data_IF_568258379449
#
_entry.id   IF_568258379449
#
_cell.length_a   1.000
_cell.length_b   1.000
_cell.length_c   1.000
_cell.angle_alpha   90.00
_cell.angle_beta   90.00
_cell.angle_gamma   90.00
#
_symmetry.space_group_name_H-M   'P 1'
#
loop_
_entity.id
_entity.type
_entity.pdbx_description
1 polymer ?
#
# COMPACT_ATOMS: atom_id res chain seq x y z
N UNK A 1 -8.29 34.98 13.64
CA UNK A 1 -8.55 33.78 12.36
C UNK A 1 -7.86 32.61 13.24
N UNK A 2 -8.63 31.25 13.43
CA UNK A 2 -8.39 30.02 14.27
C UNK A 2 -7.21 29.99 14.22
N UNK A 3 -6.38 29.68 14.57
CA UNK A 3 -4.52 28.80 13.99
C UNK A 3 -5.53 27.48 13.96
N UNK A 4 -5.85 26.95 12.92
CA UNK A 4 -5.56 25.46 13.23
C UNK A 4 -4.70 24.17 12.76
N UNK A 5 -4.23 23.75 13.99
CA UNK A 5 -3.06 23.08 13.67
C UNK A 5 -3.19 21.19 13.49
N UNK A 6 -2.26 21.37 11.59
CA UNK A 6 -2.55 19.74 11.71
C UNK A 6 -1.17 18.95 12.35
N UNK A 7 -1.49 17.69 13.24
CA UNK A 7 -0.77 16.50 13.52
C UNK A 7 0.11 16.53 12.91
N UNK A 8 1.49 16.11 12.88
CA UNK A 8 2.90 15.36 12.02
C UNK A 8 2.24 13.95 11.51
N UNK A 9 1.55 13.03 12.05
CA UNK A 9 0.58 12.27 11.93
C UNK A 9 0.11 12.35 10.51
N UNK A 10 -0.99 13.36 10.32
CA UNK A 10 -1.86 13.81 9.18
C UNK A 10 -1.17 14.58 8.30
N UNK A 11 -0.05 15.68 8.24
CA UNK A 11 1.20 16.01 7.79
C UNK A 11 1.98 14.91 6.95
N UNK A 12 2.23 13.83 7.87
CA UNK A 12 2.89 12.78 6.62
C UNK A 12 2.10 12.44 5.86
N UNK A 13 0.58 11.84 6.22
CA UNK A 13 0.19 11.05 5.01
C UNK A 13 0.16 12.32 3.96
N UNK A 14 -0.30 13.50 3.95
CA UNK A 14 -0.22 14.89 2.68
C UNK A 14 1.26 14.52 2.44
N UNK A 15 2.72 14.43 2.89
CA UNK A 15 3.21 14.23 1.90
C UNK A 15 3.93 12.97 1.88
N UNK A 16 3.10 11.75 1.75
CA UNK A 16 3.16 10.73 1.09
C UNK A 16 4.44 9.73 1.83
N UNK A 17 4.47 10.22 3.51
CA UNK A 17 6.20 9.19 3.75
C UNK A 17 5.55 9.02 5.37
N UNK A 18 6.61 8.67 5.67
CA UNK A 18 6.13 7.79 7.34
C UNK A 18 6.68 8.98 8.35
N UNK A 19 6.15 8.98 9.18
CA UNK A 19 6.13 9.83 10.34
C UNK A 19 7.49 10.24 11.18
N UNK A 20 8.51 9.57 10.95
CA UNK A 20 9.91 9.93 11.60
C UNK A 20 10.51 10.21 10.33
N UNK A 21 10.45 10.05 9.32
CA UNK A 21 10.75 10.61 7.22
C UNK A 21 10.17 12.24 7.79
N UNK A 22 9.03 12.41 7.70
CA UNK A 22 8.08 14.00 7.59
C UNK A 22 8.81 14.35 8.77
N UNK A 23 8.78 14.25 10.27
CA UNK A 23 9.88 14.91 11.23
C UNK A 23 10.79 15.65 10.71
N UNK A 24 11.77 14.32 10.40
CA UNK A 24 12.86 14.97 9.95
C UNK A 24 12.96 16.09 8.43
N UNK A 25 12.11 15.97 8.01
CA UNK A 25 11.93 16.36 6.59
C UNK A 25 11.54 17.96 7.11
N UNK A 26 10.66 18.26 7.62
CA UNK A 26 9.97 19.36 8.25
C UNK A 26 11.14 20.13 9.00
N UNK A 27 12.19 19.33 9.91
CA UNK A 27 13.28 19.87 10.84
C UNK A 27 14.09 20.82 9.26
N UNK A 28 14.46 19.69 8.49
CA UNK A 28 15.50 20.26 7.36
C UNK A 28 14.92 21.44 6.72
N UNK A 29 13.67 21.92 6.74
CA UNK A 29 13.14 22.94 6.21
C UNK A 29 12.97 23.77 7.04
N UNK A 30 13.75 23.86 8.06
CA UNK A 30 14.23 25.13 8.93
C UNK A 30 12.74 25.26 9.54
N UNK A 31 11.09 24.49 9.87
CA UNK A 31 9.85 24.23 10.77
C UNK A 31 10.37 24.16 12.02
N UNK A 32 9.71 24.57 12.86
CA UNK A 32 9.73 24.04 13.90
C UNK A 32 8.24 23.63 14.12
N UNK A 33 8.15 22.50 15.47
CA UNK A 33 6.97 21.97 15.88
C UNK A 33 6.39 22.71 17.16
N UNK A 34 5.11 22.83 17.03
CA UNK A 34 4.39 22.92 18.12
C UNK A 34 3.78 22.08 19.05
N UNK A 35 3.76 21.92 20.35
CA UNK A 35 3.39 20.93 21.20
C UNK A 35 1.91 21.19 21.28
N UNK A 36 1.13 20.78 21.18
CA UNK A 36 -0.76 20.36 20.80
C UNK A 36 -1.49 19.14 21.20
N UNK A 37 -2.21 18.91 21.36
CA UNK A 37 -3.62 18.13 21.88
C UNK A 37 -4.24 18.38 20.75
N UNK A 38 -4.72 17.71 19.89
CA UNK A 38 -5.54 17.48 18.69
C UNK A 38 -6.67 16.47 18.78
N UNK A 39 -7.96 17.20 18.06
CA UNK A 39 -9.45 15.72 18.39
C UNK A 39 -8.63 14.61 17.60
N UNK A 40 -7.74 14.58 16.77
CA UNK A 40 -7.14 13.97 16.16
C UNK A 40 -5.85 12.89 16.61
N UNK A 41 -5.33 13.43 17.70
CA UNK A 41 -4.29 12.84 18.50
C UNK A 41 -4.87 11.67 19.32
N UNK A 42 -6.72 11.98 19.21
CA UNK A 42 -7.25 11.37 20.65
C UNK A 42 -6.89 11.92 21.95
N UNK A 43 -6.46 13.40 22.28
CA UNK A 43 -6.35 14.37 23.21
C UNK A 43 -4.82 13.71 23.38
N UNK A 44 -4.49 13.29 22.85
CA UNK A 44 -3.17 12.99 23.53
C UNK A 44 -2.03 14.05 22.62
N UNK A 45 -0.93 14.41 23.24
CA UNK A 45 -0.02 15.67 23.41
C UNK A 45 1.17 15.35 21.85
N UNK A 46 1.19 15.56 20.85
CA UNK A 46 1.71 15.37 19.56
C UNK A 46 2.42 16.75 18.79
N UNK A 47 3.03 16.24 18.12
CA UNK A 47 3.91 17.22 17.21
C UNK A 47 2.97 18.25 16.19
N UNK A 48 2.87 19.06 15.68
CA UNK A 48 2.05 19.44 15.02
C UNK A 48 2.74 20.95 14.46
N UNK A 49 2.39 21.24 13.42
CA UNK A 49 2.59 22.62 12.47
C UNK A 49 1.33 23.32 12.32
N UNK A 50 1.07 24.53 11.91
CA UNK A 50 -0.07 25.13 11.65
C UNK A 50 -0.18 25.23 9.69
N UNK A 51 -1.73 25.16 9.99
CA UNK A 51 -2.25 24.89 8.28
C UNK A 51 -1.58 25.55 7.52
N UNK A 52 -1.00 26.87 7.34
CA UNK A 52 -0.40 27.71 6.20
C UNK A 52 0.53 26.79 6.58
N UNK A 53 1.82 26.68 7.30
CA UNK A 53 3.26 25.86 7.42
C UNK A 53 3.08 24.53 6.41
N UNK A 54 1.87 23.66 7.36
CA UNK A 54 1.56 22.23 6.05
C UNK A 54 1.44 22.95 4.94
N UNK A 55 0.52 23.55 4.29
CA UNK A 55 0.48 24.07 2.79
C UNK A 55 1.73 24.43 2.11
N UNK A 56 2.89 25.32 2.79
CA UNK A 56 4.06 25.57 2.80
C UNK A 56 5.12 24.33 2.17
N UNK A 57 4.96 23.65 3.30
CA UNK A 57 5.87 22.16 3.83
C UNK A 57 5.39 21.59 2.11
N UNK A 58 4.04 21.69 1.89
CA UNK A 58 3.69 20.23 0.60
C UNK A 58 3.94 21.20 -0.22
N UNK A 59 4.10 22.36 -0.87
CA UNK A 59 4.44 22.99 -1.86
C UNK A 59 6.12 23.11 -1.95
N UNK A 60 6.67 23.14 -1.32
CA UNK A 60 7.61 22.89 -1.26
C UNK A 60 8.13 21.69 -1.83
N UNK A 61 7.46 20.40 -0.98
CA UNK A 61 7.48 19.11 -1.73
C UNK A 61 7.06 19.11 -3.03
N UNK A 62 6.40 20.00 -3.76
CA UNK A 62 6.11 19.38 -5.30
C UNK A 62 6.79 20.06 -6.03
N UNK A 63 7.07 21.19 -5.98
CA UNK A 63 8.44 21.92 -6.05
C UNK A 63 9.40 21.23 -6.86
N UNK A 64 9.73 20.29 -5.32
CA UNK A 64 10.89 19.34 -5.59
C UNK A 64 11.05 17.88 -6.42
N UNK A 65 9.72 18.23 -7.56
CA UNK A 65 9.41 17.05 -8.54
C UNK A 65 8.40 15.94 -7.51
N UNK A 66 8.03 16.08 -6.43
CA UNK A 66 7.10 15.29 -5.57
C UNK A 66 5.63 15.80 -5.01
N UNK A 67 5.16 15.66 -6.51
CA UNK A 67 3.53 15.96 -6.10
C UNK A 67 3.09 14.68 -5.23
N UNK A 68 2.26 15.30 -4.59
CA UNK A 68 1.44 14.28 -3.46
C UNK A 68 0.77 13.43 -4.00
N UNK A 69 1.20 12.18 -4.49
CA UNK A 69 0.59 11.32 -4.96
C UNK A 69 -0.39 10.47 -3.77
N UNK A 70 -1.78 11.02 -3.69
CA UNK A 70 -3.14 10.81 -2.94
C UNK A 70 -2.56 8.94 -2.72
N UNK A 71 -2.24 8.42 -1.52
CA UNK A 71 -1.89 6.82 -2.02
C UNK A 71 -0.53 6.51 -2.63
N UNK A 72 0.67 6.35 -2.75
CA UNK A 72 1.50 5.94 -3.58
C UNK A 72 0.38 4.21 -3.36
N UNK A 73 -0.42 3.92 -4.55
CA UNK A 73 -0.55 2.65 -5.32
C UNK A 73 0.72 1.97 -5.12
N UNK A 74 1.52 1.39 -4.68
CA UNK A 74 2.28 0.54 -4.76
C UNK A 74 1.57 -0.56 -5.70
N UNK A 75 1.62 -0.17 -7.17
CA UNK A 75 0.96 -1.34 -7.69
C UNK A 75 1.35 -2.65 -7.06
N UNK A 76 -0.05 -3.56 -7.04
CA UNK A 76 0.32 -5.09 -5.99
C UNK A 76 0.40 -5.70 -7.19
N UNK A 77 0.09 -5.28 -8.17
CA UNK A 77 0.69 -6.02 -9.58
C UNK A 77 1.67 -5.84 -10.29
N UNK A 78 2.71 -6.50 -10.53
CA UNK A 78 3.91 -6.68 -11.16
C UNK A 78 4.23 -8.06 -11.70
N UNK A 79 5.13 -8.20 -12.26
CA UNK A 79 5.87 -9.64 -12.00
C UNK A 79 6.78 -10.03 -11.38
N UNK A 80 6.71 -11.03 -11.51
CA UNK A 80 7.45 -12.44 -10.76
C UNK A 80 8.77 -13.14 -11.99
N UNK A 81 10.00 -12.89 -11.81
CA UNK A 81 10.49 -13.26 -12.66
C UNK A 81 12.13 -14.56 -11.78
N UNK A 82 12.38 -15.18 -13.06
CA UNK A 82 14.01 -15.93 -12.90
C UNK A 82 14.53 -15.34 -13.76
N UNK A 83 15.48 -14.93 -13.08
CA UNK A 83 16.97 -14.32 -13.77
C UNK A 83 18.36 -15.47 -13.92
N UNK A 84 18.89 -15.58 -14.17
CA UNK A 84 19.90 -16.49 -14.83
C UNK A 84 20.86 -14.99 -14.90
N UNK A 85 21.99 -15.21 -13.87
CA UNK A 85 22.97 -13.67 -13.29
C UNK A 85 23.99 -14.16 -14.30
N UNK A 86 25.23 -14.80 -14.30
CA UNK A 86 25.88 -15.07 -15.19
C UNK A 86 26.04 -16.85 -15.85
N UNK A 87 25.47 -16.65 -16.95
CA UNK A 87 25.28 -17.86 -17.41
C UNK A 87 26.35 -18.86 -18.22
N UNK A 88 27.11 -17.83 -18.58
CA UNK A 88 28.59 -18.33 -19.29
C UNK A 88 29.72 -18.57 -18.23
N UNK A 89 29.57 -18.53 -17.26
CA UNK A 89 30.29 -18.53 -15.89
C UNK A 89 29.97 -19.72 -14.94
N UNK A 90 28.66 -19.46 -14.25
CA UNK A 90 27.85 -19.91 -13.63
C UNK A 90 26.26 -20.18 -14.44
N UNK A 91 25.95 -20.94 -14.85
CA UNK A 91 24.37 -21.15 -15.81
C UNK A 91 23.50 -21.70 -14.15
N UNK A 92 24.34 -22.36 -13.27
CA UNK A 92 23.35 -22.57 -11.95
C UNK A 92 22.44 -21.29 -11.15
N UNK A 93 23.53 -20.32 -11.27
CA UNK A 93 23.04 -19.31 -10.42
C UNK A 93 21.83 -18.22 -11.01
N UNK A 94 20.98 -18.56 -10.38
CA UNK A 94 19.94 -17.61 -10.58
C UNK A 94 19.49 -16.36 -9.67
N UNK A 95 18.96 -15.42 -10.01
CA UNK A 95 18.26 -14.85 -8.54
C UNK A 95 16.14 -14.75 -9.17
N UNK A 96 15.93 -14.86 -8.04
CA UNK A 96 14.24 -15.00 -8.28
C UNK A 96 13.59 -13.71 -7.62
N UNK A 97 12.37 -12.99 -7.83
CA UNK A 97 12.23 -11.74 -6.96
C UNK A 97 10.72 -11.42 -7.84
N UNK A 98 10.30 -10.06 -7.75
CA UNK A 98 9.67 -9.65 -8.13
C UNK A 98 9.89 -8.19 -8.51
N UNK A 99 9.04 -7.81 -9.75
CA UNK A 99 9.43 -6.46 -10.07
C UNK A 99 8.35 -5.72 -11.12
N UNK A 100 8.49 -4.44 -10.41
CA UNK A 100 7.28 -3.95 -11.18
C UNK A 100 7.47 -3.48 -12.88
N UNK A 101 8.78 -3.38 -13.05
CA UNK A 101 9.32 -3.53 -14.48
C UNK A 101 10.32 -4.61 -14.80
N UNK A 102 10.18 -5.45 -15.14
CA UNK A 102 10.90 -6.52 -15.77
C UNK A 102 12.03 -6.05 -16.64
N UNK A 103 12.19 -5.41 -16.93
CA UNK A 103 13.10 -4.56 -17.97
C UNK A 103 14.25 -3.67 -17.27
N UNK A 104 13.66 -3.05 -16.46
CA UNK A 104 14.32 -2.06 -15.34
C UNK A 104 14.66 -3.00 -14.59
N UNK A 105 14.47 -4.13 -14.33
CA UNK A 105 15.52 -4.67 -12.96
C UNK A 105 16.61 -5.49 -13.50
N UNK A 106 15.71 -6.29 -14.94
CA UNK A 106 17.26 -6.60 -15.55
C UNK A 106 18.27 -5.91 -15.98
N UNK A 107 18.33 -4.41 -16.28
CA UNK A 107 19.08 -3.46 -16.60
C UNK A 107 19.94 -3.21 -15.24
N UNK A 108 19.18 -3.33 -13.94
CA UNK A 108 20.12 -3.01 -12.79
C UNK A 108 20.61 -4.46 -13.05
N UNK A 109 20.71 -5.21 -13.03
CA UNK A 109 21.19 -6.48 -13.17
C UNK A 109 22.40 -6.86 -13.81
N UNK A 110 22.35 -6.08 -15.00
CA UNK A 110 23.39 -6.31 -16.04
C UNK A 110 24.12 -5.47 -16.02
N UNK A 111 23.96 -4.36 -14.75
CA UNK A 111 25.37 -3.99 -14.02
C UNK A 111 26.16 -4.54 -13.51
N UNK A 112 25.73 -5.40 -12.83
CA UNK A 112 26.98 -6.15 -12.14
C UNK A 112 27.14 -7.75 -13.01
N UNK A 113 25.80 -7.86 -13.61
CA UNK A 113 26.33 -9.19 -14.21
C UNK A 113 25.78 -9.27 -16.09
N UNK A 114 26.57 -8.82 -16.61
CA UNK A 114 26.23 -8.12 -18.02
C UNK A 114 25.87 -9.55 -19.38
N UNK A 115 26.00 -10.47 -18.88
CA UNK A 115 25.06 -11.88 -19.76
C UNK A 115 23.77 -11.77 -18.68
N UNK A 116 23.45 -11.12 -17.92
CA UNK A 116 22.45 -11.86 -17.33
C UNK A 116 21.12 -11.65 -18.27
N UNK A 117 20.03 -13.04 -18.32
CA UNK A 117 19.12 -13.09 -19.27
C UNK A 117 17.81 -13.58 -18.04
N UNK A 118 16.95 -13.05 -18.64
CA UNK A 118 15.64 -13.56 -18.21
C UNK A 118 15.25 -15.20 -18.57
N UNK A 119 15.31 -16.05 -17.43
CA UNK A 119 15.20 -17.44 -18.02
C UNK A 119 13.48 -17.49 -18.12
N UNK A 120 12.28 -17.18 -17.49
CA UNK A 120 10.75 -16.66 -17.31
C UNK A 120 10.15 -15.73 -16.13
N UNK A 121 9.52 -15.31 -16.34
CA UNK A 121 8.19 -14.41 -15.70
C UNK A 121 7.26 -14.94 -15.60
N UNK A 122 6.38 -14.20 -14.63
CA UNK A 122 4.90 -14.70 -14.50
C UNK A 122 4.20 -13.41 -13.83
N UNK A 123 2.73 -13.23 -14.30
CA UNK A 123 2.04 -12.09 -13.81
C UNK A 123 1.63 -12.50 -12.24
N UNK A 124 2.34 -11.13 -11.25
CA UNK A 124 2.78 -11.82 -9.50
C UNK A 124 2.07 -10.47 -8.76
N UNK A 125 1.55 -10.85 -7.91
CA UNK A 125 1.36 -9.78 -6.38
C UNK A 125 2.20 -9.59 -5.67
N UNK A 126 2.91 -8.37 -5.21
CA UNK A 126 4.00 -8.16 -4.08
C UNK A 126 3.93 -9.50 -3.15
N UNK A 127 2.97 -9.54 -2.47
CA UNK A 127 2.39 -10.29 -0.97
C UNK A 127 2.92 -11.94 -1.71
N UNK A 128 3.04 -12.25 -3.08
CA UNK A 128 3.05 -13.70 -3.46
C UNK A 128 4.42 -13.97 -3.68
N UNK A 129 5.53 -13.04 -2.98
CA UNK A 129 6.78 -13.37 -3.77
C UNK A 129 7.21 -14.00 -3.07
N UNK A 130 7.36 -13.90 -1.60
CA UNK A 130 7.81 -14.94 -0.81
C UNK A 130 7.71 -16.18 -0.81
N UNK A 131 6.23 -16.49 -1.09
CA UNK A 131 5.62 -18.00 -1.57
C UNK A 131 5.61 -18.51 -2.56
N UNK A 132 6.00 -17.60 -3.52
CA UNK A 132 6.63 -18.16 -4.90
C UNK A 132 8.10 -18.47 -5.11
N UNK A 133 8.62 -17.78 -4.21
CA UNK A 133 10.19 -18.28 -3.92
C UNK A 133 10.03 -19.97 -3.18
N UNK A 134 9.82 -19.67 -1.92
CA UNK A 134 9.54 -20.80 -1.25
C UNK A 134 9.09 -21.99 -1.92
N UNK A 135 8.47 -21.62 -2.78
CA UNK A 135 7.34 -23.00 -4.01
C UNK A 135 8.16 -23.49 -4.73
N UNK A 136 8.58 -22.58 -5.42
CA UNK A 136 9.86 -22.77 -6.75
C UNK A 136 11.66 -23.25 -6.33
N UNK A 137 12.20 -23.11 -5.10
CA UNK A 137 13.19 -23.52 -4.71
C UNK A 137 13.15 -24.69 -3.50
N UNK A 138 11.50 -25.24 -3.37
CA UNK A 138 11.65 -26.52 -2.07
C UNK A 138 12.48 -27.46 -3.18
N UNK A 139 13.42 -27.87 -3.66
CA UNK A 139 13.81 -28.81 -4.49
C UNK A 139 14.86 -28.45 -5.29
N UNK A 140 15.90 -28.92 -5.68
CA UNK A 140 16.98 -28.95 -6.34
C UNK A 140 17.68 -27.96 -6.13
N UNK A 141 17.39 -26.99 -5.45
CA UNK A 141 17.78 -25.16 -4.98
C UNK A 141 18.59 -24.80 -4.22
N UNK A 142 19.39 -24.45 -3.43
CA UNK A 142 20.64 -23.91 -2.74
C UNK A 142 20.61 -22.37 -2.87
N UNK A 143 19.99 -21.76 -1.24
CA UNK A 143 20.22 -20.32 -0.52
C UNK A 143 21.91 -19.97 -0.58
N UNK A 144 22.11 -19.40 -1.39
CA UNK A 144 23.72 -18.70 -1.61
C UNK A 144 23.80 -17.08 -0.88
N UNK A 145 22.56 -16.34 -1.02
CA UNK A 145 22.60 -15.25 -0.14
C UNK A 145 21.40 -14.50 -1.10
N UNK A 146 20.47 -13.76 0.14
CA UNK A 146 19.25 -13.17 -0.40
C UNK A 146 18.28 -14.44 -0.76
N UNK A 147 17.91 -13.95 -2.25
CA UNK A 147 16.92 -14.12 -3.40
C UNK A 147 17.90 -15.21 -4.50
N UNK A 148 19.27 -14.96 -4.40
CA UNK A 148 20.48 -15.73 -5.12
C UNK A 148 20.40 -17.12 -5.06
N UNK A 149 20.38 -17.88 -5.71
CA UNK A 149 19.85 -19.67 -5.33
C UNK A 149 21.34 -20.19 -6.53
N UNK A 150 21.63 -21.36 -6.41
CA UNK A 150 22.12 -22.36 -6.83
C UNK A 150 20.58 -23.65 -7.31
N UNK A 151 20.42 -23.65 -8.43
CA UNK A 151 19.83 -24.42 -8.61
C UNK A 151 20.36 -26.11 -9.95
N UNK A 152 20.10 -26.84 -9.72
CA UNK A 152 20.15 -27.69 -10.63
C UNK A 152 19.88 -28.28 -11.61
N UNK A 153 18.04 -28.02 -11.63
CA UNK A 153 17.46 -28.57 -12.99
C UNK A 153 16.80 -27.13 -12.98
N UNK A 154 17.16 -25.98 -13.81
CA UNK A 154 16.56 -25.19 -14.32
C UNK A 154 15.27 -25.19 -14.96
N UNK A 155 15.04 -26.43 -15.94
CA UNK A 155 13.30 -26.69 -16.40
C UNK A 155 12.44 -27.14 -15.57
N UNK A 156 12.87 -28.06 -14.72
CA UNK A 156 12.55 -28.68 -13.43
C UNK A 156 11.73 -27.15 -12.84
N UNK A 157 12.75 -26.38 -12.32
CA UNK A 157 11.97 -25.02 -11.35
C UNK A 157 11.10 -24.36 -12.56
N UNK A 158 11.53 -24.04 -13.89
CA UNK A 158 10.33 -23.30 -14.84
C UNK A 158 9.19 -23.96 -14.96
N UNK A 159 9.37 -25.49 -15.12
CA UNK A 159 7.74 -26.28 -14.66
C UNK A 159 6.83 -26.24 -13.39
N UNK A 160 7.49 -26.09 -12.20
CA UNK A 160 7.04 -25.68 -11.23
C UNK A 160 6.59 -24.07 -10.94
N UNK A 161 7.43 -23.56 -11.53
CA UNK A 161 6.72 -22.21 -11.56
C UNK A 161 5.63 -21.75 -12.50
N UNK A 162 5.71 -22.28 -13.88
CA UNK A 162 4.12 -22.45 -14.62
C UNK A 162 3.35 -23.06 -13.67
N UNK A 163 3.31 -24.21 -13.03
CA UNK A 163 2.26 -24.57 -12.53
C UNK A 163 1.55 -24.30 -10.75
N UNK A 164 2.86 -23.33 -10.25
CA UNK A 164 2.48 -22.43 -8.95
C UNK A 164 1.42 -21.11 -9.77
N UNK A 165 1.90 -20.68 -10.32
CA UNK A 165 1.48 -19.35 -10.78
C UNK A 165 -0.01 -19.84 -11.95
N UNK A 166 0.29 -20.88 -12.59
CA UNK A 166 -1.20 -21.08 -13.10
C UNK A 166 -2.31 -21.65 -12.06
N UNK A 167 -2.23 -22.12 -11.05
CA UNK A 167 -2.98 -21.95 -9.92
C UNK A 167 -4.00 -21.08 -8.73
N UNK A 168 -3.03 -19.72 -9.51
CA UNK A 168 -3.29 -18.69 -8.52
C UNK A 168 -4.15 -17.51 -9.65
N UNK A 169 -5.31 -16.98 -8.94
CA UNK A 169 -6.03 -16.26 -9.73
C UNK A 169 -5.47 -14.89 -10.75
N UNK A 170 -5.99 -13.91 -11.20
CA UNK A 170 -5.07 -13.23 -12.12
C UNK A 170 -5.06 -12.04 -11.16
N UNK A 171 -3.42 -11.64 -11.44
CA UNK A 171 -3.39 -10.92 -10.14
C UNK A 171 -3.92 -9.44 -10.13
N UNK A 172 -4.33 -8.82 -10.91
CA UNK A 172 -5.41 -7.73 -10.95
C UNK A 172 -7.03 -7.99 -10.14
N UNK A 173 -6.98 -9.43 -10.10
CA UNK A 173 -8.73 -9.86 -9.68
C UNK A 173 -8.61 -9.63 -8.51
N UNK A 174 -9.62 -8.99 -7.65
CA UNK A 174 -9.86 -8.92 -6.20
C UNK A 174 -10.80 -9.98 -5.65
N UNK A 175 -10.99 -11.03 -4.88
CA UNK A 175 -11.88 -11.60 -4.32
C UNK A 175 -13.59 -10.88 -3.77
N UNK A 176 -14.41 -10.87 -4.11
CA UNK A 176 -15.92 -10.25 -4.39
C UNK A 176 -15.80 -10.63 -2.87
N UNK A 177 -16.30 -9.39 -1.89
CA UNK A 177 -16.58 -9.45 -0.67
C UNK A 177 -18.07 -10.18 -0.48
N UNK A 178 -18.45 -11.17 0.42
CA UNK A 178 -19.47 -11.78 0.31
C UNK A 178 -20.54 -10.45 1.50
N UNK A 179 -21.85 -10.90 0.51
CA UNK A 179 -23.05 -10.15 1.18
C UNK A 179 -22.60 -9.31 2.86
N UNK A 180 -22.46 -10.22 3.43
CA UNK A 180 -22.64 -9.93 5.04
C UNK A 180 -21.23 -9.19 5.70
N UNK A 181 -20.24 -9.31 4.37
CA UNK A 181 -18.65 -8.76 4.65
C UNK A 181 -18.93 -7.66 5.66
N UNK A 182 -18.29 -7.55 6.96
CA UNK A 182 -17.76 -6.33 7.57
C UNK A 182 -17.25 -5.10 6.72
N UNK A 183 -16.29 -5.61 5.45
CA UNK A 183 -16.26 -4.77 4.83
C UNK A 183 -16.76 -3.81 3.82
N UNK A 184 -18.21 -4.38 3.84
CA UNK A 184 -19.24 -3.55 3.18
C UNK A 184 -19.56 -2.09 3.65
N UNK A 185 -18.93 -1.80 5.06
CA UNK A 185 -20.08 -1.15 5.55
C UNK A 185 -19.13 0.10 5.37
N UNK A 186 -18.53 0.37 4.66
CA UNK A 186 -18.51 2.06 4.36
C UNK A 186 -19.33 2.66 3.18
N UNK A 187 -20.60 3.25 3.21
CA UNK A 187 -21.21 3.97 2.58
C UNK A 187 -22.44 4.36 3.34
N UNK A 188 -22.59 4.75 4.38
CA UNK A 188 -23.50 5.33 5.38
C UNK A 188 -22.92 5.92 6.65
N UNK A 189 -23.14 7.33 6.73
CA UNK A 189 -23.10 8.11 8.00
C UNK A 189 -23.09 9.70 7.34
N UNK A 190 -24.26 9.97 7.08
CA UNK A 190 -24.60 11.40 6.96
C UNK A 190 -25.49 11.94 5.87
N UNK A 191 -26.84 11.07 6.08
CA UNK A 191 -28.16 11.50 6.04
C UNK A 191 -28.91 11.39 7.66
N UNK A 192 -29.07 12.80 8.31
CA UNK A 192 -29.16 13.28 8.93
C UNK A 192 -31.20 12.31 9.31
N UNK A 193 -31.32 11.96 10.39
CA UNK A 193 -33.01 11.47 10.30
C UNK A 193 -33.57 12.89 11.09
N UNK A 194 -34.55 13.44 10.08
CA UNK A 194 -35.31 14.59 10.07
C UNK A 194 -36.36 13.87 10.98
N UNK A 195 -36.62 14.35 12.43
CA UNK A 195 -37.36 14.21 13.19
C UNK A 195 -38.91 14.49 12.81
N UNK A 196 -40.02 13.37 12.69
CA UNK A 196 -41.34 14.13 12.41
C UNK A 196 -41.83 14.96 13.60
N UNK A 197 -41.86 15.72 13.44
CA UNK A 197 -42.64 17.46 14.16
C UNK A 197 -43.88 16.97 14.64
N UNK A 198 -43.72 17.00 16.03
CA UNK A 198 -44.65 17.46 17.03
C UNK A 198 -46.24 18.43 16.39
N UNK A 199 -47.12 17.41 16.17
CA UNK A 199 -48.21 17.87 15.83
C UNK A 199 -49.32 18.12 16.88
N UNK A 200 -49.47 18.80 18.17
CA UNK A 200 -49.94 18.83 18.97
C UNK A 200 -51.30 19.70 18.91
N UNK A 201 -52.45 18.71 18.73
CA UNK A 201 -53.79 19.62 18.28
C UNK A 201 -54.85 19.41 19.20
N UNK A 202 -55.65 19.91 20.23
CA UNK A 202 -56.46 19.34 20.84
C UNK A 202 -58.29 19.15 20.67
N UNK A 203 -58.80 17.98 21.04
CA UNK A 203 -60.17 17.98 21.38
C UNK A 203 -60.58 16.98 22.27
N UNK A 204 -60.67 17.18 23.39
CA UNK A 204 -61.54 15.90 24.36
C UNK A 204 -62.94 16.71 24.38
N UNK A 205 -63.56 16.25 23.85
CA UNK A 205 -65.09 16.23 24.36
C UNK A 205 -66.08 15.36 23.91
N UNK A 206 -66.06 13.97 25.12
CA UNK A 206 -67.77 13.20 25.21
C UNK A 206 -68.30 13.61 25.17
N UNK A 207 -69.36 13.68 24.30
CA UNK A 207 -71.16 13.75 25.12
C UNK A 207 -71.83 12.62 25.55
N UNK A 208 -71.69 12.14 27.01
CA UNK A 208 -72.22 11.39 27.28
C UNK A 208 -74.22 11.40 27.57
N UNK A 209 -74.95 11.12 27.00
CA UNK A 209 -76.45 11.43 26.80
C UNK A 209 -77.06 10.14 27.12
N UNK A 210 -77.48 9.92 28.35
CA UNK A 210 -78.74 9.27 29.12
C UNK A 210 -79.12 7.75 28.75
N UNK A 211 -79.52 7.10 29.04
CA UNK A 211 -80.66 6.56 30.08
C UNK A 211 -80.25 5.88 30.69
#
# INVERSE_FOLDING_TARGET
MSDDYLSIKDLAKRLGMDRSHARRYVMKLGYSFHKRRTPDSGSQLTLCVTNAEADEIVSLRADKGFTASTVVAISDVGVFYVIQLVPDLDPKRLKLGFAESLEQRLSQHRTAAPTARVLRAWPCKRPWELTAIDALTREGCRLILNEVFECDDLDTLVKRGDAFFGMLPAPDVRAPLASASPLNATTHDGEDAEQPAAADGPLRAAADAGR
#
